data_IF_301065044876
#
_entry.id   IF_301065044876
#
_cell.length_a   1.000
_cell.length_b   1.000
_cell.length_c   1.000
_cell.angle_alpha   90.00
_cell.angle_beta   90.00
_cell.angle_gamma   90.00
#
_symmetry.space_group_name_H-M   'P 1'
#
loop_
_entity.id
_entity.type
_entity.pdbx_description
1 polymer ?
#
# COMPACT_ATOMS: atom_id res chain seq x y z
N UNK A 1 10.39 13.95 10.04
CA UNK A 1 11.35 12.95 10.87
C UNK A 1 11.22 11.20 10.39
N UNK A 2 12.04 10.55 10.75
CA UNK A 2 11.90 9.15 10.57
C UNK A 2 10.65 8.92 11.01
N UNK A 3 9.87 9.11 12.30
CA UNK A 3 9.01 8.66 12.90
C UNK A 3 7.40 9.34 11.55
N UNK A 4 7.30 10.58 11.11
CA UNK A 4 6.22 10.87 10.47
C UNK A 4 6.10 10.14 8.83
N UNK A 5 7.52 9.59 8.26
CA UNK A 5 7.81 8.77 7.72
C UNK A 5 7.22 7.14 7.43
N UNK A 6 7.76 7.10 8.80
CA UNK A 6 6.57 5.60 9.08
C UNK A 6 5.83 5.43 9.15
N UNK A 7 5.07 6.67 10.02
CA UNK A 7 3.76 6.69 9.75
C UNK A 7 2.72 7.02 8.68
N UNK A 8 3.19 7.89 7.67
CA UNK A 8 2.87 7.80 6.36
C UNK A 8 2.62 6.34 5.82
N UNK A 9 3.66 5.61 5.56
CA UNK A 9 3.59 4.43 4.87
C UNK A 9 3.12 3.03 5.41
N UNK A 10 2.68 2.89 6.79
CA UNK A 10 2.42 2.29 7.50
C UNK A 10 0.44 2.64 7.31
N UNK A 11 0.34 3.86 7.43
CA UNK A 11 -0.92 4.71 7.33
C UNK A 11 -2.00 3.89 5.77
N UNK A 12 -1.12 4.48 4.58
CA UNK A 12 -2.20 4.14 3.53
C UNK A 12 -2.03 2.18 3.36
N UNK A 13 -1.59 1.36 4.12
CA UNK A 13 -1.71 -0.16 3.86
C UNK A 13 -3.21 -0.30 5.12
N UNK A 14 -2.95 0.24 6.24
CA UNK A 14 -3.60 0.06 7.44
C UNK A 14 -5.27 0.70 6.61
N UNK A 15 -5.08 1.49 6.25
CA UNK A 15 -6.62 2.42 5.48
C UNK A 15 -7.01 1.37 4.47
N UNK A 16 -6.10 1.08 3.84
CA UNK A 16 -6.13 0.04 2.53
C UNK A 16 -6.90 -1.17 3.04
N UNK A 17 -6.39 -1.83 3.89
CA UNK A 17 -7.17 -2.68 4.17
C UNK A 17 -8.58 -2.82 5.25
N UNK A 18 -7.99 -1.57 6.11
CA UNK A 18 -10.08 -1.38 6.33
C UNK A 18 -10.98 -1.59 5.52
N UNK A 19 -10.73 -1.01 4.33
CA UNK A 19 -11.65 -0.48 3.32
C UNK A 19 -12.33 -1.48 3.22
N UNK A 20 -10.94 -2.56 2.23
CA UNK A 20 -11.11 -3.77 1.71
C UNK A 20 -11.91 -4.72 2.93
N UNK A 21 -11.71 -4.70 4.12
CA UNK A 21 -12.96 -5.37 5.42
C UNK A 21 -14.39 -4.78 5.26
N UNK A 22 -14.19 -3.38 4.92
CA UNK A 22 -15.66 -2.61 5.37
C UNK A 22 -16.83 -2.92 3.81
N UNK A 23 -15.69 -3.40 2.60
CA UNK A 23 -16.49 -3.77 1.49
C UNK A 23 -17.18 -5.37 1.21
N UNK A 24 -15.77 -6.15 2.39
CA UNK A 24 -16.76 -7.23 2.25
C UNK A 24 -17.68 -7.44 3.49
N UNK A 25 -17.41 -6.95 4.63
CA UNK A 25 -17.94 -7.46 5.46
C UNK A 25 -19.47 -6.96 5.73
N UNK A 26 -19.24 -5.46 4.96
CA UNK A 26 -20.74 -4.54 5.07
C UNK A 26 -21.29 -4.31 3.84
N UNK A 27 -20.61 -4.89 3.03
CA UNK A 27 -21.33 -5.45 1.50
C UNK A 27 -21.06 -3.71 0.69
N UNK A 28 -20.38 -3.07 1.34
CA UNK A 28 -20.31 -1.62 0.34
C UNK A 28 -19.61 -1.17 -0.63
N UNK A 29 -19.91 -0.71 -1.64
CA UNK A 29 -19.95 -0.49 -3.02
C UNK A 29 -18.02 0.34 -2.61
N UNK A 30 -17.52 -0.62 -3.36
CA UNK A 30 -15.88 -0.03 -3.72
C UNK A 30 -15.85 1.34 -3.65
N UNK A 31 -16.69 1.79 -4.98
CA UNK A 31 -16.69 3.31 -5.14
C UNK A 31 -17.32 4.67 -3.89
N UNK A 32 -17.91 3.96 -3.08
CA UNK A 32 -18.12 4.75 -1.80
C UNK A 32 -17.12 4.61 -0.66
N UNK A 33 -16.52 3.48 -0.59
CA UNK A 33 -15.60 3.29 0.56
C UNK A 33 -14.19 4.11 -0.62
N UNK A 34 -13.56 4.78 -1.19
CA UNK A 34 -12.30 5.22 -1.96
C UNK A 34 -13.17 6.96 -2.20
N UNK A 35 -14.52 7.11 -1.96
CA UNK A 35 -15.26 8.23 -1.99
C UNK A 35 -14.59 8.97 -0.37
N UNK A 36 -14.76 7.50 0.84
CA UNK A 36 -14.87 7.94 2.10
C UNK A 36 -12.99 7.46 2.80
N UNK A 37 -12.09 6.83 1.83
CA UNK A 37 -10.42 6.96 1.93
C UNK A 37 -10.10 8.19 1.73
N UNK A 38 -10.74 9.29 0.24
CA UNK A 38 -10.30 10.39 -0.13
C UNK A 38 -10.51 11.63 1.35
N UNK A 39 -12.05 11.34 1.66
CA UNK A 39 -12.34 12.25 2.70
C UNK A 39 -11.84 12.09 3.74
N UNK A 40 -11.31 10.73 4.41
CA UNK A 40 -10.27 10.15 5.84
C UNK A 40 -8.86 11.05 5.25
N UNK A 41 -8.46 10.47 4.13
CA UNK A 41 -7.10 11.55 3.83
C UNK A 41 -7.27 12.91 3.68
N UNK A 42 -8.20 13.49 3.77
CA UNK A 42 -8.18 14.69 2.97
C UNK A 42 -8.12 15.38 4.31
N UNK A 43 -8.64 14.79 5.30
CA UNK A 43 -8.51 15.66 6.82
C UNK A 43 -7.69 15.16 7.70
N UNK A 44 -7.23 14.04 7.58
CA UNK A 44 -6.00 13.86 8.18
C UNK A 44 -4.96 14.77 7.71
N UNK A 45 -4.75 14.55 6.59
CA UNK A 45 -3.96 15.65 5.88
C UNK A 45 -4.12 17.42 6.30
N UNK A 46 -5.21 17.87 6.79
CA UNK A 46 -5.69 19.27 6.70
C UNK A 46 -5.55 19.18 8.44
N UNK A 47 -5.17 18.33 9.19
CA UNK A 47 -4.97 18.49 10.48
C UNK A 47 -3.51 18.66 10.74
N UNK A 48 -2.58 18.04 9.95
CA UNK A 48 -0.82 18.65 9.57
C UNK A 48 -0.91 20.27 9.74
N UNK A 49 -0.14 20.54 10.81
CA UNK A 49 0.20 21.96 10.87
C UNK A 49 0.82 22.31 9.85
N UNK A 50 1.87 21.77 9.12
CA UNK A 50 2.66 22.21 8.04
C UNK A 50 2.94 22.57 6.92
N UNK A 51 1.70 22.78 6.46
CA UNK A 51 1.09 22.89 4.68
C UNK A 51 2.30 22.17 4.01
N UNK A 52 2.94 21.54 4.20
CA UNK A 52 3.94 20.40 3.27
C UNK A 52 3.37 19.26 2.58
N UNK A 53 1.66 19.97 1.82
CA UNK A 53 1.08 18.85 1.50
C UNK A 53 0.12 19.63 0.11
N UNK A 54 0.87 18.76 -0.95
CA UNK A 54 0.42 19.06 -2.29
C UNK A 54 -0.40 17.65 -2.70
N UNK A 55 -1.47 18.38 -3.75
CA UNK A 55 -2.72 17.58 -4.50
C UNK A 55 -1.74 16.46 -4.86
N UNK A 56 -0.61 16.64 -5.70
CA UNK A 56 -0.10 15.18 -6.14
C UNK A 56 0.24 13.99 -4.45
N UNK A 57 0.63 14.69 -4.39
CA UNK A 57 0.89 13.53 -2.72
C UNK A 57 -0.22 12.89 -2.76
N UNK A 58 -1.48 13.14 -2.83
CA UNK A 58 -2.92 12.72 -2.24
C UNK A 58 -3.02 11.81 -3.83
N UNK A 59 -3.12 12.07 -4.75
CA UNK A 59 -3.31 11.48 -6.28
C UNK A 59 -2.57 10.28 -6.20
N UNK A 60 -1.11 10.58 -5.85
CA UNK A 60 -0.35 9.24 -5.12
C UNK A 60 -0.35 8.07 -4.62
N UNK A 61 -1.15 8.91 -3.44
CA UNK A 61 -1.78 8.07 -2.17
C UNK A 61 -3.12 7.61 -2.36
N UNK A 62 -4.01 7.78 -2.62
CA UNK A 62 -5.04 7.26 -3.37
C UNK A 62 -4.95 6.14 -4.92
N UNK A 63 -3.81 6.23 -5.48
CA UNK A 63 -3.70 5.37 -6.17
C UNK A 63 -3.06 4.10 -5.59
N UNK A 64 -1.82 4.14 -4.62
CA UNK A 64 -1.65 2.84 -3.67
C UNK A 64 -2.73 2.38 -3.03
N UNK A 65 -3.82 3.08 -2.02
CA UNK A 65 -4.62 2.64 -1.48
C UNK A 65 -5.53 1.93 -2.57
N UNK A 66 -5.68 2.13 -3.73
CA UNK A 66 -6.79 1.70 -4.59
C UNK A 66 -6.19 0.09 -4.97
N UNK A 67 -4.53 0.08 -5.02
CA UNK A 67 -3.59 -1.36 -5.48
C UNK A 67 -4.26 -1.85 -4.04
N UNK A 68 -4.02 -1.98 -2.94
CA UNK A 68 -3.99 -2.27 -2.00
C UNK A 68 -5.49 -2.62 -1.75
N UNK A 69 -6.16 -2.24 -1.64
CA UNK A 69 -7.85 -2.67 -1.49
C UNK A 69 -8.04 -4.20 -2.65
N UNK A 70 -7.56 -3.39 -4.30
CA UNK A 70 -7.87 -4.32 -4.73
C UNK A 70 -6.96 -5.72 -4.15
N UNK A 71 -5.88 -5.85 -3.98
CA UNK A 71 -5.30 -6.72 -3.11
C UNK A 71 -5.70 -7.42 -2.16
N UNK A 72 -6.29 -6.64 -1.21
CA UNK A 72 -6.93 -7.36 -0.10
C UNK A 72 -8.04 -7.87 0.24
N UNK A 73 -9.04 -6.90 -0.71
CA UNK A 73 -10.22 -7.97 -1.79
C UNK A 73 -10.03 -9.33 -1.86
N UNK A 74 -8.96 -9.20 -3.21
CA UNK A 74 -8.62 -10.55 -3.74
C UNK A 74 -8.21 -11.61 -2.46
N UNK A 75 -7.39 -11.17 -1.54
CA UNK A 75 -6.83 -12.38 -0.49
C UNK A 75 -7.41 -12.52 0.38
N UNK A 76 -9.22 -12.20 1.20
CA UNK A 76 -10.14 -12.25 1.37
C UNK A 76 -11.35 -13.11 0.76
N UNK A 77 -11.92 -12.82 -0.26
CA UNK A 77 -12.23 -13.41 -0.87
C UNK A 77 -11.63 -15.15 -1.38
N UNK A 78 -10.15 -15.13 -1.12
CA UNK A 78 -9.48 -16.41 -1.69
C UNK A 78 -9.58 -17.22 -0.63
N UNK A 79 -9.62 -18.83 -1.04
CA UNK A 79 -9.85 -20.11 -0.22
C UNK A 79 -8.52 -20.33 0.66
N UNK A 80 -8.69 -20.44 2.08
CA UNK A 80 -7.55 -20.79 2.69
C UNK A 80 -7.68 -20.43 3.97
N UNK A 81 -6.50 -21.30 5.04
CA UNK A 81 -7.24 -20.97 6.30
C UNK A 81 -5.27 -19.84 7.24
N UNK A 82 -4.66 -19.55 6.28
CA UNK A 82 -3.59 -18.96 6.32
C UNK A 82 -3.06 -18.08 5.17
N UNK A 83 -2.20 -17.18 5.36
CA UNK A 83 -1.84 -16.15 4.28
C UNK A 83 -1.35 -16.71 2.90
N UNK A 84 -0.69 -17.82 3.28
CA UNK A 84 0.19 -18.31 2.35
C UNK A 84 -1.05 -19.07 0.98
N UNK A 85 -1.85 -19.83 1.68
CA UNK A 85 -3.11 -20.54 0.61
C UNK A 85 -4.11 -19.00 -0.07
N UNK A 86 -4.21 -17.86 0.87
CA UNK A 86 -4.75 -17.02 0.31
C UNK A 86 -3.75 -15.99 -1.10
N UNK A 87 -2.83 -16.24 -1.03
CA UNK A 87 -1.82 -15.86 -1.62
C UNK A 87 -1.60 -16.30 -3.00
N UNK A 88 -1.72 -17.67 -2.70
CA UNK A 88 -1.66 -19.13 -4.14
C UNK A 88 -2.41 -19.11 -4.70
N UNK A 89 -4.18 -19.08 -3.64
CA UNK A 89 -5.26 -19.27 -4.57
C UNK A 89 -5.66 -17.79 -5.29
N UNK A 90 -5.48 -16.49 -4.21
CA UNK A 90 -5.63 -15.26 -5.18
C UNK A 90 -4.93 -14.52 -6.74
N UNK A 91 -3.74 -15.42 -6.35
CA UNK A 91 -2.78 -15.04 -7.46
C UNK A 91 -2.58 -16.01 -8.42
N UNK A 92 -2.81 -17.38 -7.96
CA UNK A 92 -2.63 -18.88 -8.88
C UNK A 92 -0.75 -18.99 -9.50
N UNK A 93 -0.17 -18.01 -9.82
CA UNK A 93 1.49 -17.76 -9.74
C UNK A 93 2.13 -16.84 -9.51
N UNK A 94 3.47 -17.66 -8.86
CA UNK A 94 4.61 -16.59 -8.89
C UNK A 94 4.59 -15.39 -9.53
N UNK A 95 4.43 -15.67 -11.12
CA UNK A 95 4.29 -14.27 -11.73
C UNK A 95 3.70 -13.69 -11.60
N UNK A 96 2.24 -13.78 -11.32
CA UNK A 96 1.13 -12.93 -11.34
C UNK A 96 1.29 -12.49 -9.97
N UNK A 97 1.57 -12.72 -8.95
CA UNK A 97 1.84 -12.37 -7.59
C UNK A 97 3.50 -11.18 -7.42
N UNK A 98 4.07 -11.58 -7.74
CA UNK A 98 5.64 -10.53 -8.49
C UNK A 98 5.12 -9.45 -9.34
N UNK A 99 4.27 -9.60 -10.68
CA UNK A 99 3.79 -8.14 -11.37
C UNK A 99 2.66 -7.43 -9.92
N UNK A 100 1.84 -8.09 -9.38
CA UNK A 100 1.41 -6.70 -8.52
C UNK A 100 2.24 -6.98 -7.21
N UNK A 101 3.66 -6.97 -7.10
CA UNK A 101 4.54 -6.33 -5.72
C UNK A 101 5.33 -5.82 -6.57
N UNK A 102 5.61 -5.65 -7.98
CA UNK A 102 6.15 -4.75 -8.80
C UNK A 102 5.19 -3.45 -9.16
N UNK A 103 3.81 -3.42 -9.14
CA UNK A 103 2.98 -2.38 -8.88
C UNK A 103 2.87 -1.51 -7.64
N UNK A 104 2.95 -2.69 -6.64
CA UNK A 104 2.85 -1.77 -5.33
C UNK A 104 4.64 -1.01 -5.53
N UNK A 105 5.53 -1.63 -6.01
CA UNK A 105 6.51 -0.78 -5.49
C UNK A 105 6.57 0.53 -6.24
N UNK A 106 6.19 0.54 -7.79
CA UNK A 106 5.94 1.85 -8.28
C UNK A 106 5.14 2.52 -7.84
N UNK A 107 4.34 2.68 -7.12
CA UNK A 107 3.19 3.38 -6.36
C UNK A 107 3.36 3.69 -5.50
N UNK A 108 4.12 3.36 -4.33
CA UNK A 108 5.14 3.94 -3.32
C UNK A 108 5.94 4.49 -3.74
N UNK A 109 6.85 3.93 -4.31
CA UNK A 109 7.98 4.96 -5.12
C UNK A 109 7.54 6.27 -5.48
N UNK A 110 6.74 6.55 -6.22
CA UNK A 110 5.26 7.49 -6.63
C UNK A 110 4.94 8.19 -5.18
N UNK A 111 4.32 8.24 -4.88
CA UNK A 111 3.92 8.48 -3.24
C UNK A 111 5.17 9.07 -2.15
N UNK A 112 6.19 8.79 -2.07
CA UNK A 112 7.08 9.24 -2.01
C UNK A 112 8.15 10.64 -2.65
N UNK A 113 8.49 10.13 -3.77
CA UNK A 113 9.21 11.00 -5.11
C UNK A 113 7.61 12.75 -4.58
N UNK A 114 6.67 12.23 -4.87
CA UNK A 114 5.99 13.16 -3.90
C UNK A 114 6.16 14.29 -3.05
N UNK A 115 5.87 13.36 -1.76
CA UNK A 115 6.15 13.68 -0.71
C UNK A 115 7.89 14.45 -0.37
N UNK A 116 8.73 14.23 -0.97
CA UNK A 116 9.73 14.32 -1.26
C UNK A 116 10.45 15.81 -1.19
N UNK A 117 9.66 15.83 -2.88
CA UNK A 117 9.79 17.24 -3.45
C UNK A 117 8.60 18.29 -2.65
N UNK A 118 8.08 18.22 -1.04
CA UNK A 118 7.33 18.82 -0.66
C UNK A 118 8.18 19.06 0.63
N UNK A 119 8.85 18.05 1.60
CA UNK A 119 9.90 18.38 2.18
C UNK A 119 11.35 18.31 2.83
N UNK A 120 11.88 18.64 1.14
CA UNK A 120 12.88 19.61 1.15
C UNK A 120 14.29 18.99 2.32
N UNK A 121 14.18 17.80 2.26
CA UNK A 121 15.59 17.48 2.93
C UNK A 121 16.03 16.10 2.75
N UNK A 122 17.06 16.35 2.67
CA UNK A 122 18.28 14.88 2.17
C UNK A 122 18.38 13.96 2.89
N UNK A 123 18.19 14.50 4.16
CA UNK A 123 18.64 12.94 4.91
C UNK A 123 17.37 12.21 4.51
N UNK A 124 16.30 12.34 4.44
CA UNK A 124 14.92 11.90 4.03
C UNK A 124 15.45 10.72 2.74
N UNK A 125 16.06 11.10 1.72
CA UNK A 125 16.37 10.35 0.64
C UNK A 125 17.32 9.24 0.58
N UNK A 126 18.26 9.36 1.46
CA UNK A 126 19.09 7.64 1.67
C UNK A 126 17.86 7.08 2.83
N UNK A 127 17.30 7.14 3.53
CA UNK A 127 16.11 6.52 4.01
C UNK A 127 15.32 5.36 3.33
N UNK A 128 14.55 6.83 2.82
CA UNK A 128 13.91 5.94 1.47
C UNK A 128 14.02 5.28 0.32
N UNK A 129 15.34 5.15 0.25
CA UNK A 129 16.15 4.76 -0.61
C UNK A 129 16.46 3.00 0.06
N UNK A 130 17.00 3.15 1.16
CA UNK A 130 17.22 1.88 2.38
C UNK A 130 15.68 1.65 2.27
N UNK A 131 14.51 1.92 2.90
CA UNK A 131 13.15 1.44 2.83
C UNK A 131 12.87 0.74 1.99
N UNK A 132 12.65 1.22 0.70
CA UNK A 132 12.50 0.51 -0.76
C UNK A 132 13.20 -0.50 -1.30
N UNK A 133 14.63 -0.26 -0.89
CA UNK A 133 15.87 -1.83 -1.29
C UNK A 133 15.12 -3.02 0.02
N UNK A 134 15.45 -2.25 1.46
CA UNK A 134 14.50 -3.70 2.47
C UNK A 134 13.36 -4.14 1.92
N UNK A 135 13.02 -3.61 1.71
CA UNK A 135 11.03 -4.46 1.23
C UNK A 135 10.78 -4.64 0.40
N UNK A 136 11.86 -4.42 -1.03
CA UNK A 136 11.60 -4.99 -2.05
C UNK A 136 12.40 -7.07 -1.51
N UNK A 137 13.33 -6.56 -1.21
CA UNK A 137 14.12 -7.63 -0.86
C UNK A 137 13.50 -8.49 -0.01
N UNK A 138 12.63 -8.31 1.29
CA UNK A 138 11.88 -8.92 1.92
C UNK A 138 10.64 -9.75 1.47
N UNK A 139 9.73 -8.94 0.33
CA UNK A 139 8.76 -9.01 -0.47
C UNK A 139 9.29 -9.82 -1.79
N UNK A 140 9.95 -9.65 -2.07
CA UNK A 140 10.72 -11.02 -3.02
C UNK A 140 10.94 -12.63 -2.44
N UNK A 141 11.98 -12.04 -1.38
CA UNK A 141 12.07 -13.46 -0.76
C UNK A 141 10.57 -14.26 0.22
N UNK A 142 9.43 -13.38 0.36
CA UNK A 142 8.21 -14.18 0.50
C UNK A 142 7.49 -14.50 0.08
N UNK A 143 7.56 -13.81 -1.44
CA UNK A 143 7.16 -14.29 -2.89
C UNK A 143 7.77 -16.07 -2.89
N UNK A 144 9.15 -16.19 -3.12
CA UNK A 144 9.96 -17.10 -2.95
C UNK A 144 9.25 -18.42 -2.48
N UNK A 145 9.13 -17.88 -1.15
CA UNK A 145 9.08 -18.77 0.20
C UNK A 145 7.48 -19.32 -0.16
N UNK A 146 6.79 -18.60 -0.14
CA UNK A 146 5.20 -18.52 -0.67
C UNK A 146 5.11 -19.95 -1.23
N UNK A 147 5.55 -19.80 -2.80
CA UNK A 147 5.60 -20.62 -3.96
C UNK A 147 6.24 -21.72 -4.26
N UNK A 148 7.67 -22.10 -3.63
CA UNK A 148 8.21 -22.94 -3.31
C UNK A 148 7.79 -23.35 -2.71
N UNK A 149 6.78 -23.39 -1.51
CA UNK A 149 5.91 -24.68 -0.56
C UNK A 149 4.95 -25.42 -1.21
N UNK A 150 4.84 -24.81 -2.76
CA UNK A 150 3.76 -25.63 -3.66
C UNK A 150 4.14 -26.57 -4.42
N UNK A 151 5.43 -26.66 -4.72
CA UNK A 151 6.19 -27.43 -5.82
C UNK A 151 6.76 -28.64 -4.54
#
# INVERSE_FOLDING_TARGET
TREVFTQNFLFTKRLALKAAQDIIEKGQQKKEILSQVEDETMRLLASIKEGIYSEEVRLKQMAEITLLIDHYCLLIDAEGNDYTSWVINAYQSPENYIAFLEQLKEAEKEVYGAAMQTVGTQTSAEMVATMEKTTERVRMAAAEKIFRTTN
#
